data_IF_020402795464
#
_entry.id   IF_020402795464
#
_cell.length_a   1.000
_cell.length_b   1.000
_cell.length_c   1.000
_cell.angle_alpha   90.00
_cell.angle_beta   90.00
_cell.angle_gamma   90.00
#
_symmetry.space_group_name_H-M   'P 1'
#
loop_
_entity.id
_entity.type
_entity.pdbx_description
1 polymer ?
#
# COMPACT_ATOMS: atom_id res chain seq x y z
N UNK A 1 -3.58 18.22 4.82
CA UNK A 1 -3.88 17.14 4.44
C UNK A 1 -3.33 15.95 4.04
N UNK A 2 -3.60 14.50 4.34
CA UNK A 2 -2.90 13.26 3.99
C UNK A 2 -3.89 12.19 3.32
N UNK A 3 -2.91 11.56 2.65
CA UNK A 3 -4.07 10.09 2.23
C UNK A 3 -3.20 8.99 2.70
N UNK A 4 -3.37 8.14 3.16
CA UNK A 4 -2.95 7.06 3.83
C UNK A 4 -3.25 6.00 2.56
N UNK A 5 -1.81 5.17 1.79
CA UNK A 5 -2.87 3.78 1.22
C UNK A 5 -3.06 2.74 1.76
N UNK A 6 -3.31 2.17 2.63
CA UNK A 6 -3.26 0.73 3.28
C UNK A 6 -2.87 -0.69 2.14
N UNK A 7 -2.20 -1.09 1.66
CA UNK A 7 -1.60 -2.42 1.13
C UNK A 7 -1.17 -3.47 1.80
N UNK A 8 -1.00 -4.65 0.39
CA UNK A 8 -0.31 -5.98 0.74
C UNK A 8 0.56 -6.32 -0.87
N UNK A 9 1.80 -6.03 -0.63
CA UNK A 9 2.70 -6.03 -2.01
C UNK A 9 2.20 -7.32 -2.83
N UNK A 10 1.58 -8.39 -1.81
CA UNK A 10 1.00 -10.05 -3.05
C UNK A 10 -0.09 -9.66 -3.01
N UNK A 11 -0.96 -8.60 -2.81
CA UNK A 11 -2.52 -8.18 -3.67
C UNK A 11 -2.42 -7.93 -4.80
N UNK A 12 -3.75 -8.91 -5.77
CA UNK A 12 -3.89 -8.83 -6.90
C UNK A 12 -5.05 -7.41 -6.84
N UNK A 13 -5.30 -6.96 -5.88
CA UNK A 13 -5.85 -5.88 -6.01
C UNK A 13 -5.36 -4.48 -5.70
N UNK A 14 -4.70 -4.43 -4.81
CA UNK A 14 -3.31 -3.68 -5.03
C UNK A 14 -2.88 -3.72 -5.57
N UNK A 15 -2.16 -4.41 -6.54
CA UNK A 15 -1.35 -4.14 -8.46
C UNK A 15 -2.56 -3.72 -8.74
N UNK A 16 -3.56 -3.84 -8.77
CA UNK A 16 -4.84 -3.19 -10.35
C UNK A 16 -4.81 -1.60 -9.82
N UNK A 17 -4.57 -1.39 -8.15
CA UNK A 17 -5.05 0.38 -7.80
C UNK A 17 -3.56 0.91 -8.17
N UNK A 18 -2.61 0.58 -8.31
CA UNK A 18 -1.03 1.04 -8.76
C UNK A 18 -1.47 2.45 -9.90
N UNK A 19 -1.97 1.87 -10.89
CA UNK A 19 -2.06 3.12 -12.26
C UNK A 19 -2.83 3.90 -11.55
N UNK A 20 -4.24 3.99 -10.89
CA UNK A 20 -4.96 5.08 -10.36
C UNK A 20 -4.07 5.57 -8.85
N UNK A 21 -3.51 5.31 -7.89
CA UNK A 21 -2.51 5.31 -6.85
C UNK A 21 -1.76 6.99 -7.60
N UNK A 22 -0.99 6.28 -8.67
CA UNK A 22 0.39 7.37 -9.35
C UNK A 22 -0.64 8.51 -10.00
N UNK A 23 -1.40 8.11 -10.55
CA UNK A 23 -2.52 9.11 -11.02
C UNK A 23 -2.46 10.18 -9.93
N UNK A 24 -3.50 10.12 -8.88
CA UNK A 24 -4.08 10.08 -7.63
C UNK A 24 -2.80 11.91 -7.17
N UNK A 25 -1.65 10.99 -7.29
CA UNK A 25 -0.49 11.15 -6.34
C UNK A 25 0.08 12.72 -7.43
N UNK A 26 0.34 12.61 -9.27
CA UNK A 26 0.57 13.18 -10.05
C UNK A 26 -0.56 14.30 -9.52
N UNK A 27 -1.66 14.11 -9.80
CA UNK A 27 -3.03 15.22 -9.71
C UNK A 27 -2.72 16.31 -8.47
N UNK A 28 -2.95 15.76 -7.38
CA UNK A 28 -2.43 16.42 -6.10
C UNK A 28 -1.28 16.69 -5.67
N UNK A 29 -0.18 16.64 -6.38
CA UNK A 29 1.39 17.23 -5.79
C UNK A 29 1.40 18.34 -5.60
N UNK A 30 1.98 18.26 -4.56
CA UNK A 30 1.94 19.34 -3.65
C UNK A 30 1.11 20.28 -2.63
N UNK A 31 -0.22 19.62 -2.60
CA UNK A 31 -1.33 19.87 -2.21
C UNK A 31 -1.73 19.75 -0.87
N UNK A 32 -0.73 17.98 -1.57
CA UNK A 32 -1.53 16.30 -0.44
C UNK A 32 -0.15 15.67 -0.07
N UNK A 33 -0.33 15.50 1.48
CA UNK A 33 0.67 14.75 1.62
C UNK A 33 0.66 13.17 1.42
N UNK A 34 1.05 11.99 0.27
CA UNK A 34 0.91 10.91 0.27
C UNK A 34 1.88 9.61 0.86
N UNK A 35 1.43 9.10 1.74
CA UNK A 35 2.08 7.71 2.30
C UNK A 35 1.43 6.35 1.84
N UNK A 36 2.00 5.22 1.99
CA UNK A 36 1.71 4.13 2.10
C UNK A 36 2.21 2.99 3.22
N UNK A 37 1.33 2.05 3.96
CA UNK A 37 1.20 1.42 4.95
C UNK A 37 1.22 -0.02 4.46
N UNK A 38 1.61 -1.39 5.09
CA UNK A 38 1.31 -2.42 5.03
C UNK A 38 0.10 -2.69 5.96
N UNK A 39 -0.81 -3.25 5.42
CA UNK A 39 -2.01 -3.67 6.18
C UNK A 39 -1.87 -5.68 5.91
N UNK A 40 -1.08 -6.10 6.57
CA UNK A 40 -0.94 -7.59 6.12
C UNK A 40 -2.07 -8.59 5.90
N UNK A 41 -1.92 -9.24 5.25
CA UNK A 41 -3.08 -10.33 5.17
C UNK A 41 -3.14 -11.06 6.03
N UNK A 42 -4.35 -11.97 6.85
CA UNK A 42 -4.67 -12.66 7.96
C UNK A 42 -4.45 -14.13 6.80
N UNK A 43 -4.23 -14.97 7.91
CA UNK A 43 -3.75 -16.48 7.27
C UNK A 43 -4.98 -16.68 6.27
N UNK A 44 -6.58 -16.37 6.46
CA UNK A 44 -7.35 -16.73 5.97
C UNK A 44 -7.58 -15.73 4.64
N UNK A 45 -6.82 -15.00 4.40
CA UNK A 45 -6.92 -14.18 3.27
C UNK A 45 -5.85 -14.66 1.92
N UNK A 46 -5.23 -15.69 2.34
CA UNK A 46 -4.12 -16.53 1.84
C UNK A 46 -4.65 -17.51 0.84
N UNK A 47 -4.80 -17.39 -1.14
CA UNK A 47 -4.68 -18.44 -1.28
C UNK A 47 -4.12 -20.16 -0.74
N UNK A 48 -4.81 -20.97 -0.63
CA UNK A 48 -4.63 -22.47 -0.48
C UNK A 48 -4.00 -22.99 -1.18
N UNK A 49 -4.11 -22.63 -2.45
CA UNK A 49 -3.51 -23.57 -4.01
C UNK A 49 -3.24 -22.41 -4.74
N UNK A 50 -2.78 -22.97 -5.70
CA UNK A 50 -2.07 -21.85 -7.15
C UNK A 50 -3.44 -22.40 -7.92
N UNK A 51 -4.00 -23.26 -8.18
CA UNK A 51 -5.41 -23.01 -8.93
C UNK A 51 -6.24 -21.70 -7.88
N UNK A 52 -5.96 -21.65 -6.52
CA UNK A 52 -7.44 -20.57 -6.40
C UNK A 52 -6.39 -19.42 -6.24
N UNK A 53 -5.12 -19.03 -6.39
CA UNK A 53 -4.62 -18.10 -7.05
C UNK A 53 -4.69 -17.75 -7.86
N UNK A 54 -5.11 -18.66 -8.98
CA UNK A 54 -5.44 -18.54 -10.47
C UNK A 54 -6.19 -18.03 -10.33
N UNK A 55 -7.40 -18.43 -9.63
CA UNK A 55 -8.97 -18.18 -10.42
C UNK A 55 -8.85 -16.79 -9.49
N UNK A 56 -8.60 -15.86 -7.90
CA UNK A 56 -8.56 -14.58 -8.02
C UNK A 56 -7.75 -13.86 -9.17
N UNK A 57 -6.76 -14.45 -9.40
CA UNK A 57 -6.22 -13.78 -10.33
C UNK A 57 -7.07 -13.36 -11.61
N UNK A 58 -7.32 -14.33 -12.16
CA UNK A 58 -8.67 -13.97 -13.23
C UNK A 58 -9.85 -13.56 -12.53
N UNK A 59 -10.15 -13.42 -11.83
CA UNK A 59 -11.01 -12.77 -11.05
C UNK A 59 -11.36 -11.28 -11.45
N UNK A 60 -9.84 -10.75 -10.47
CA UNK A 60 -9.46 -9.66 -9.97
C UNK A 60 -9.28 -9.01 -12.18
N UNK A 61 -8.23 -9.62 -12.52
CA UNK A 61 -8.14 -9.05 -14.10
C UNK A 61 -9.01 -8.84 -14.77
N UNK A 62 -10.19 -9.77 -15.01
CA UNK A 62 -11.18 -9.39 -15.76
C UNK A 62 -12.47 -8.64 -15.49
N UNK A 63 -12.42 -8.60 -13.98
CA UNK A 63 -13.56 -7.05 -13.54
C UNK A 63 -12.82 -5.63 -13.67
N UNK A 64 -11.48 -5.72 -13.34
CA UNK A 64 -10.64 -4.59 -13.85
C UNK A 64 -10.48 -4.21 -15.51
N UNK A 65 -10.82 -5.11 -15.83
CA UNK A 65 -11.05 -5.61 -17.92
C UNK A 65 -9.33 -5.30 -17.97
N UNK A 66 -8.26 -6.14 -17.70
CA UNK A 66 -6.57 -5.96 -17.62
C UNK A 66 -6.59 -6.66 -19.47
N UNK A 67 -5.63 -6.17 -20.51
CA UNK A 67 -5.21 -6.71 -21.43
C UNK A 67 -4.39 -7.75 -20.89
N UNK A 68 -3.94 -8.35 -19.43
CA UNK A 68 -3.00 -9.17 -19.24
C UNK A 68 -3.67 -9.49 -18.17
N UNK A 69 -3.13 -11.37 -17.50
CA UNK A 69 -3.39 -11.77 -16.00
C UNK A 69 -2.21 -11.38 -15.44
N UNK A 70 -2.43 -11.69 -14.23
CA UNK A 70 -1.16 -11.80 -13.13
C UNK A 70 -0.50 -13.47 -13.37
N UNK A 71 0.38 -13.40 -12.76
CA UNK A 71 0.87 -15.09 -12.70
C UNK A 71 0.90 -15.26 -11.75
N UNK A 72 0.62 -15.95 -11.25
CA UNK A 72 0.39 -16.93 -9.78
C UNK A 72 1.89 -18.23 -9.50
N UNK A 73 2.89 -17.51 -10.52
CA UNK A 73 4.36 -18.54 -10.04
C UNK A 73 4.90 -18.19 -8.82
N UNK A 74 4.56 -16.67 -8.58
CA UNK A 74 5.29 -16.56 -7.01
C UNK A 74 4.71 -17.42 -5.51
N UNK A 75 3.53 -17.80 -5.81
CA UNK A 75 2.89 -18.69 -4.83
C UNK A 75 3.51 -20.27 -4.47
N UNK A 76 3.49 -20.56 -3.57
CA UNK A 76 4.41 -21.67 -3.19
C UNK A 76 3.38 -22.80 -2.27
N UNK A 77 3.07 -23.67 -2.01
CA UNK A 77 1.98 -24.31 -1.00
C UNK A 77 2.75 -24.59 0.22
N UNK A 78 3.75 -24.38 0.14
CA UNK A 78 4.89 -24.79 1.50
C UNK A 78 4.47 -24.61 2.68
N UNK A 79 3.61 -23.75 2.90
CA UNK A 79 3.36 -23.01 4.19
C UNK A 79 2.70 -21.86 4.19
N UNK A 80 1.12 -22.81 4.47
CA UNK A 80 0.03 -21.76 4.35
C UNK A 80 0.59 -20.59 5.78
N UNK A 81 0.28 -19.30 4.94
CA UNK A 81 0.54 -17.86 6.25
C UNK A 81 2.47 -17.54 5.65
N UNK A 82 2.80 -17.87 5.27
CA UNK A 82 4.19 -17.23 5.14
C UNK A 82 4.70 -16.53 3.97
N UNK A 83 3.95 -15.97 3.39
CA UNK A 83 4.04 -14.78 2.32
C UNK A 83 4.27 -13.43 2.64
N UNK A 84 4.67 -13.20 3.59
CA UNK A 84 4.66 -11.67 4.26
C UNK A 84 6.07 -11.17 3.84
N UNK A 85 7.00 -11.74 3.26
CA UNK A 85 8.60 -11.60 3.06
C UNK A 85 8.66 -10.62 2.11
N UNK A 86 8.05 -10.17 0.69
CA UNK A 86 7.92 -8.85 -0.12
C UNK A 86 6.88 -7.71 0.58
N UNK A 87 6.28 -7.65 1.94
CA UNK A 87 5.61 -6.81 2.74
C UNK A 87 7.08 -6.37 3.79
N UNK A 88 7.67 -7.25 4.19
CA UNK A 88 9.05 -7.15 5.30
C UNK A 88 9.92 -6.42 4.52
N UNK A 89 10.66 -6.81 3.47
CA UNK A 89 11.54 -6.02 2.64
C UNK A 89 11.19 -4.56 2.03
N UNK A 90 9.93 -4.46 1.77
CA UNK A 90 9.26 -3.19 1.32
C UNK A 90 9.25 -2.56 2.48
N UNK A 91 8.91 -2.69 3.36
CA UNK A 91 8.96 -2.08 4.47
C UNK A 91 10.54 -1.41 5.51
N UNK A 92 10.92 -2.36 4.96
CA UNK A 92 12.76 -2.44 5.73
C UNK A 92 13.28 -1.09 5.04
N UNK A 93 13.30 -1.18 3.45
CA UNK A 93 13.86 -0.26 2.36
C UNK A 93 13.88 1.00 3.36
N UNK A 94 12.44 1.58 3.43
CA UNK A 94 11.72 2.82 3.88
C UNK A 94 13.40 3.34 5.36
N UNK A 95 13.76 2.47 6.03
CA UNK A 95 14.97 2.90 6.78
C UNK A 95 16.29 2.98 6.31
N UNK A 96 16.06 2.64 4.48
CA UNK A 96 17.29 3.39 3.80
C UNK A 96 17.04 4.27 2.84
N UNK A 97 16.07 5.00 3.39
CA UNK A 97 15.20 6.64 2.31
C UNK A 97 14.63 6.09 1.32
N UNK A 98 14.13 4.68 0.82
CA UNK A 98 12.90 4.09 0.06
C UNK A 98 11.62 4.08 0.42
N UNK A 99 11.47 5.50 0.72
CA UNK A 99 9.97 5.97 1.54
C UNK A 99 8.85 5.71 0.50
N UNK A 100 9.14 5.89 -1.24
CA UNK A 100 8.50 5.90 -2.52
C UNK A 100 8.00 4.82 -2.49
N UNK A 101 7.25 4.37 -4.16
CA UNK A 101 6.71 3.39 -4.49
C UNK A 101 7.58 2.55 -5.19
N UNK A 102 8.89 2.33 -5.39
CA UNK A 102 9.65 1.99 -6.19
C UNK A 102 10.28 0.75 -5.65
N UNK A 103 10.44 0.40 -4.60
CA UNK A 103 10.92 -0.97 -3.42
C UNK A 103 9.70 -1.70 -4.19
N UNK A 104 8.51 -1.45 -3.23
CA UNK A 104 7.30 -2.20 -2.90
C UNK A 104 6.61 -2.46 -4.46
N UNK A 105 6.54 -1.34 -5.47
CA UNK A 105 6.59 -2.13 -7.00
C UNK A 105 7.41 -2.56 -8.01
N UNK A 106 8.61 -2.66 -7.64
CA UNK A 106 9.45 -3.55 -7.97
C UNK A 106 9.25 -5.06 -7.68
N UNK A 107 8.77 -5.40 -6.26
CA UNK A 107 8.39 -7.14 -5.62
C UNK A 107 7.07 -6.93 -6.23
N UNK A 108 6.55 -6.13 -5.98
CA UNK A 108 4.93 -6.58 -6.56
C UNK A 108 4.87 -7.08 -7.84
N UNK A 109 5.77 -6.47 -8.98
CA UNK A 109 6.23 -6.95 -10.34
C UNK A 109 6.78 -7.97 -11.01
N UNK A 110 8.08 -8.55 -9.88
CA UNK A 110 8.23 -9.55 -9.99
C UNK A 110 7.62 -10.78 -9.51
N UNK A 111 6.78 -10.67 -8.69
CA UNK A 111 5.73 -11.46 -8.16
C UNK A 111 4.82 -11.81 -8.94
N UNK A 112 4.30 -10.61 -8.89
CA UNK A 112 2.89 -10.93 -9.71
C UNK A 112 2.79 -10.64 -11.30
N UNK A 113 3.48 -10.32 -11.92
CA UNK A 113 3.81 -10.24 -13.56
C UNK A 113 5.06 -11.52 -13.70
N UNK A 114 6.00 -11.47 -13.44
CA UNK A 114 7.15 -12.50 -14.03
C UNK A 114 7.16 -13.72 -12.96
N UNK A 115 5.98 -13.67 -11.58
CA UNK A 115 5.94 -15.03 -11.09
C UNK A 115 7.18 -15.62 -10.62
N UNK A 116 7.96 -14.49 -9.96
CA UNK A 116 9.46 -14.92 -9.30
C UNK A 116 8.51 -15.18 -7.54
N UNK A 117 9.47 -16.05 -7.14
CA UNK A 117 8.94 -16.20 -5.76
C UNK A 117 9.08 -15.59 -4.50
N UNK A 118 8.82 -14.29 -4.71
CA UNK A 118 8.78 -12.87 -3.47
C UNK A 118 8.29 -13.17 -2.29
N UNK A 119 7.64 -14.79 -2.04
CA UNK A 119 7.23 -15.32 -0.47
C UNK A 119 8.39 -15.41 -0.08
N UNK A 120 9.58 -15.54 -0.40
CA UNK A 120 11.01 -16.53 -0.13
C UNK A 120 11.95 -15.01 0.10
N UNK A 121 12.41 -14.88 1.27
CA UNK A 121 13.33 -13.68 1.74
C UNK A 121 14.51 -13.37 0.85
N UNK A 122 15.06 -14.11 0.55
CA UNK A 122 16.11 -14.09 -0.58
C UNK A 122 15.97 -13.57 -1.74
N UNK A 123 14.53 -13.93 -2.04
CA UNK A 123 14.59 -13.14 -3.62
C UNK A 123 13.58 -12.19 -3.34
N UNK A 124 12.79 -11.99 -2.74
CA UNK A 124 12.65 -10.39 -2.10
C UNK A 124 13.74 -9.30 -2.18
N UNK A 125 14.49 -9.85 -1.30
CA UNK A 125 15.89 -8.92 -0.90
C UNK A 125 16.54 -8.89 -2.13
N UNK A 126 16.83 -9.65 -3.21
CA UNK A 126 18.00 -9.53 -4.13
C UNK A 126 17.08 -8.89 -5.40
N UNK A 127 15.57 -9.02 -5.24
CA UNK A 127 14.82 -7.81 -6.29
C UNK A 127 14.78 -6.24 -5.96
N UNK A 128 14.78 -6.35 -4.34
CA UNK A 128 14.63 -4.98 -3.66
C UNK A 128 15.88 -4.35 -3.90
N UNK A 129 17.14 -5.11 -3.74
CA UNK A 129 18.19 -4.37 -3.83
C UNK A 129 18.90 -4.09 -5.48
N UNK A 130 18.52 -4.86 -6.28
CA UNK A 130 18.44 -4.50 -7.57
C UNK A 130 17.88 -3.35 -7.51
N UNK A 131 16.70 -3.14 -7.53
CA UNK A 131 15.84 -1.78 -7.92
C UNK A 131 16.50 -0.62 -7.22
N UNK A 132 16.84 -0.46 -5.70
CA UNK A 132 17.74 0.30 -4.76
C UNK A 132 19.24 0.46 -5.13
N UNK A 133 19.63 -0.36 -5.78
CA UNK A 133 21.07 -0.06 -6.41
C UNK A 133 22.22 -0.09 -4.96
N UNK A 134 23.08 0.49 -5.02
CA UNK A 134 24.43 0.86 -4.47
C UNK A 134 23.17 1.03 -3.15
N UNK A 135 22.55 1.83 -3.42
CA UNK A 135 21.71 2.90 -1.68
C UNK A 135 21.07 1.40 -0.92
N UNK A 136 20.90 0.44 -1.06
CA UNK A 136 20.16 -0.11 -0.96
C UNK A 136 20.48 -2.26 -0.70
N UNK A 137 21.96 -2.22 0.34
CA UNK A 137 22.78 -3.43 0.64
C UNK A 137 21.85 -4.47 0.31
N UNK A 138 21.86 -5.61 0.08
CA UNK A 138 20.88 -6.78 0.68
C UNK A 138 21.31 -7.57 1.57
N UNK A 139 22.69 -7.33 2.31
CA UNK A 139 22.98 -7.98 3.21
C UNK A 139 21.82 -7.03 4.46
N UNK A 140 22.26 -5.85 4.52
CA UNK A 140 21.79 -4.84 5.48
C UNK A 140 19.99 -4.98 4.93
N UNK A 141 20.05 -4.78 4.27
CA UNK A 141 18.09 -4.72 3.77
C UNK A 141 17.66 -6.32 4.48
N UNK A 142 18.02 -7.15 4.44
CA UNK A 142 17.60 -8.70 4.99
C UNK A 142 17.88 -8.50 6.54
N UNK A 143 18.71 -8.35 7.06
CA UNK A 143 19.07 -7.54 8.83
C UNK A 143 17.50 -7.14 9.16
N UNK A 144 17.55 -5.94 8.36
CA UNK A 144 16.13 -5.16 8.43
C UNK A 144 15.29 -5.97 8.35
N UNK A 145 14.54 -6.22 7.81
CA UNK A 145 13.57 -7.15 7.16
C UNK A 145 13.01 -8.04 7.86
N UNK A 146 14.17 -8.93 8.31
CA UNK A 146 14.35 -9.72 10.02
C UNK A 146 14.25 -9.19 11.49
N UNK A 147 14.43 -7.91 11.11
CA UNK A 147 14.19 -7.21 12.47
C UNK A 147 12.94 -7.27 13.43
N UNK A 148 12.87 -7.09 14.85
CA UNK A 148 11.55 -7.11 15.03
C UNK A 148 10.78 -5.24 15.05
N UNK A 149 11.62 -4.48 14.52
CA UNK A 149 11.37 -2.92 14.35
C UNK A 149 10.20 -3.06 13.28
N UNK A 150 10.81 -3.66 12.19
CA UNK A 150 9.82 -3.65 10.91
C UNK A 150 8.74 -4.62 11.05
N UNK A 151 8.84 -5.46 11.90
CA UNK A 151 7.99 -6.42 12.05
C UNK A 151 6.89 -5.57 13.02
N UNK A 152 7.18 -4.55 14.41
CA UNK A 152 6.50 -3.88 14.96
C UNK A 152 5.80 -2.89 14.47
N UNK A 153 6.40 -2.27 13.28
CA UNK A 153 5.76 -1.24 12.49
C UNK A 153 4.67 -2.12 11.25
N UNK A 154 4.84 -2.82 10.77
CA UNK A 154 3.81 -3.40 10.19
C UNK A 154 2.59 -4.13 10.97
N UNK A 155 2.95 -4.67 12.26
CA UNK A 155 1.18 -5.02 12.92
C UNK A 155 1.13 -3.60 13.48
N UNK A 156 1.55 -2.86 13.94
CA UNK A 156 0.76 -0.98 14.36
C UNK A 156 0.36 -0.49 13.21
N UNK A 157 0.77 -0.77 11.72
CA UNK A 157 -0.06 -0.13 10.73
C UNK A 157 -1.17 -1.31 10.22
N UNK A 158 -1.26 -2.24 10.38
CA UNK A 158 -1.84 -3.59 10.56
C UNK A 158 -3.04 -3.24 11.32
N UNK A 159 -2.76 -3.10 12.76
CA UNK A 159 -3.66 -2.34 13.54
C UNK A 159 -4.39 -1.40 13.07
N UNK A 160 -3.88 0.08 12.68
CA UNK A 160 -4.14 0.93 12.06
C UNK A 160 -5.61 0.69 11.30
N UNK A 161 -5.24 -0.22 10.16
CA UNK A 161 -5.84 -0.35 8.97
C UNK A 161 -7.31 -1.04 9.94
N UNK A 162 -7.21 -1.74 10.53
CA UNK A 162 -8.67 -2.36 11.62
C UNK A 162 -8.87 -1.34 12.23
N UNK A 163 -8.42 -0.75 12.89
CA UNK A 163 -8.98 0.45 13.92
C UNK A 163 -10.18 1.28 12.97
N UNK A 164 -9.68 1.60 11.85
CA UNK A 164 -10.44 2.60 10.36
C UNK A 164 -11.52 1.41 10.16
N UNK A 165 -12.08 -0.07 10.80
CA UNK A 165 -12.87 -0.64 10.15
C UNK A 165 -13.02 -0.99 9.27
N UNK A 166 -12.00 -1.06 8.33
CA UNK A 166 -11.38 -2.22 6.70
C UNK A 166 -11.40 -3.17 6.98
N UNK A 167 -11.96 -3.89 5.99
CA UNK A 167 -11.82 -5.29 5.99
C UNK A 167 -10.89 -6.10 4.56
N UNK A 168 -10.99 -4.94 3.58
CA UNK A 168 -10.41 -5.51 2.08
C UNK A 168 -9.23 -4.17 2.15
N UNK A 169 -8.22 -4.74 1.29
CA UNK A 169 -7.28 -4.22 0.55
C UNK A 169 -7.39 -4.53 -0.74
N UNK A 170 -6.97 -2.51 -1.55
CA UNK A 170 -6.39 -1.83 -1.43
C UNK A 170 -7.20 -0.93 -0.23
N UNK A 171 -7.04 -0.25 0.93
CA UNK A 171 -7.85 0.91 1.34
C UNK A 171 -7.02 2.24 1.10
N UNK A 172 -8.03 3.29 1.45
CA UNK A 172 -7.53 4.72 1.57
C UNK A 172 -8.01 5.18 2.68
N UNK A 173 -7.26 6.11 3.51
CA UNK A 173 -7.69 6.92 4.62
C UNK A 173 -6.98 8.02 4.18
N UNK A 174 -8.29 9.45 4.19
CA UNK A 174 -7.86 10.54 3.84
C UNK A 174 -8.44 11.33 5.65
N UNK A 175 -7.35 12.13 5.94
CA UNK A 175 -7.07 13.02 6.63
C UNK A 175 -6.78 14.69 6.59
N UNK A 176 -7.19 15.09 7.57
CA UNK A 176 -7.16 16.79 6.95
C UNK A 176 -6.84 17.71 8.82
N UNK A 177 -5.76 18.58 8.58
CA UNK A 177 -5.58 19.59 9.79
C UNK A 177 -7.25 19.96 10.76
N UNK A 178 -8.25 19.72 9.69
CA UNK A 178 -9.41 20.45 10.42
C UNK A 178 -10.49 18.90 11.23
N UNK A 179 -9.72 18.26 10.88
CA UNK A 179 -10.26 16.68 11.49
C UNK A 179 -11.59 15.91 10.84
N UNK A 180 -11.56 16.44 9.78
CA UNK A 180 -12.46 15.21 8.51
C UNK A 180 -11.67 14.12 8.35
N UNK A 181 -12.03 13.28 8.05
CA UNK A 181 -11.85 11.65 7.29
C UNK A 181 -12.87 10.72 6.52
N UNK A 182 -12.33 10.33 5.57
CA UNK A 182 -12.94 9.80 4.22
C UNK A 182 -11.94 8.25 4.55
N UNK A 183 -12.93 7.44 4.14
CA UNK A 183 -12.25 5.72 4.51
C UNK A 183 -13.06 5.36 3.03
N UNK A 184 -12.24 5.10 1.83
CA UNK A 184 -12.52 3.95 1.11
C UNK A 184 -11.81 2.46 1.27
N UNK A 185 -12.67 1.44 1.52
CA UNK A 185 -12.41 0.05 1.41
C UNK A 185 -12.56 -0.71 0.41
N UNK A 186 -11.20 -1.23 -0.26
CA UNK A 186 -11.67 -2.42 -1.77
C UNK A 186 -11.28 -1.39 -2.61
N UNK A 187 -11.21 -2.37 -3.89
CA UNK A 187 -10.78 -1.11 -5.41
C UNK A 187 -11.46 0.24 -5.14
N UNK A 188 -11.50 0.93 -5.74
CA UNK A 188 -12.01 2.34 -5.74
C UNK A 188 -11.21 2.78 -7.09
N UNK A 189 -11.96 3.52 -8.26
CA UNK A 189 -12.11 4.05 -8.83
C UNK A 189 -11.12 5.61 -8.48
N UNK A 190 -10.85 5.94 -9.48
CA UNK A 190 -10.17 7.67 -9.00
C UNK A 190 -11.19 8.67 -8.61
N UNK A 191 -12.31 8.55 -9.49
CA UNK A 191 -13.20 9.57 -9.25
C UNK A 191 -13.95 9.79 -7.61
N UNK A 192 -14.16 9.04 -6.77
CA UNK A 192 -14.46 9.05 -5.26
C UNK A 192 -13.35 9.48 -4.74
N UNK A 193 -11.66 9.47 -4.60
CA UNK A 193 -11.11 9.83 -4.36
C UNK A 193 -11.00 11.08 -4.66
N UNK A 194 -11.04 11.73 -5.78
CA UNK A 194 -10.84 12.97 -6.13
C UNK A 194 -11.63 14.22 -5.52
N UNK A 195 -13.20 13.44 -5.80
CA UNK A 195 -14.12 14.28 -5.11
C UNK A 195 -14.37 14.15 -4.00
N UNK A 196 -13.72 13.81 -2.97
CA UNK A 196 -13.44 13.81 -1.35
C UNK A 196 -12.39 14.59 -1.09
N UNK A 197 -11.45 14.16 -1.90
CA UNK A 197 -10.09 15.14 -1.55
C UNK A 197 -10.40 16.60 -2.00
N UNK A 198 -10.92 17.10 -3.18
CA UNK A 198 -11.26 18.27 -3.68
C UNK A 198 -12.47 18.73 -2.62
N UNK A 199 -13.07 18.58 -2.16
CA UNK A 199 -13.96 18.65 -1.05
C UNK A 199 -13.96 19.50 0.10
N UNK A 200 -13.04 18.19 0.91
CA UNK A 200 -11.84 18.45 2.22
C UNK A 200 -11.10 19.66 1.81
N UNK A 201 -10.27 19.79 0.74
CA UNK A 201 -9.39 20.65 0.34
C UNK A 201 -10.19 22.03 0.67
N UNK A 202 -11.70 21.77 -0.01
CA UNK A 202 -11.79 23.53 0.32
C UNK A 202 -12.74 23.79 1.25
N UNK A 203 -12.81 22.59 2.16
CA UNK A 203 -13.53 23.00 3.61
C UNK A 203 -12.01 23.52 4.42
N UNK A 204 -11.06 22.47 4.29
CA UNK A 204 -9.59 23.10 4.93
C UNK A 204 -9.75 24.63 4.40
N UNK A 205 -9.99 25.12 3.16
CA UNK A 205 -9.80 26.96 2.77
C UNK A 205 -10.26 27.38 2.99
N UNK A 206 -11.91 27.13 3.32
CA UNK A 206 -13.06 27.96 4.03
C UNK A 206 -12.55 27.91 5.50
N UNK A 207 -12.45 27.09 6.17
CA UNK A 207 -11.76 27.17 7.79
C UNK A 207 -10.47 28.08 8.30
N UNK A 208 -9.44 27.72 6.68
CA UNK A 208 -8.21 29.07 7.11
C UNK A 208 -9.05 30.01 6.90
N UNK A 209 -9.90 30.62 5.87
CA UNK A 209 -10.24 31.83 5.49
C UNK A 209 -11.03 32.44 6.44
N UNK A 210 -11.57 31.68 7.24
CA UNK A 210 -12.62 32.14 8.49
C UNK A 210 -11.90 32.83 9.36
N UNK A 211 -10.89 31.68 9.79
CA UNK A 211 -10.02 31.89 10.92
C UNK A 211 -9.38 32.99 10.98
N UNK A 212 -8.84 33.53 9.55
CA UNK A 212 -7.87 35.04 8.99
C UNK A 212 -9.00 36.16 9.50
N UNK A 213 -10.23 36.15 9.57
CA UNK A 213 -10.46 36.76 9.30
C UNK A 213 -12.04 36.90 10.64
N UNK A 214 -12.08 36.25 11.16
CA UNK A 214 -12.47 36.02 12.42
C UNK A 214 -12.03 36.03 13.35
N UNK A 215 -10.59 35.32 13.85
CA UNK A 215 -9.76 35.31 14.92
C UNK A 215 -9.75 33.87 15.32
N UNK A 216 -9.51 33.39 16.51
CA UNK A 216 -9.64 32.08 17.41
C UNK A 216 -10.80 32.35 18.02
N UNK A 217 -11.60 31.15 18.30
CA UNK A 217 -12.36 31.06 18.92
C UNK A 217 -12.07 31.75 20.53
N UNK A 218 -13.44 32.65 21.09
CA UNK A 218 -12.87 33.07 22.74
C UNK A 218 -12.16 32.06 23.67
N UNK A 219 -11.19 31.57 24.54
CA UNK A 219 -10.73 31.04 25.08
C UNK A 219 -11.99 30.95 26.42
N UNK A 220 -11.88 29.70 26.94
CA UNK A 220 -12.48 28.93 27.59
C UNK A 220 -12.39 29.42 29.12
#
# INVERSE_FOLDING_TARGET
>A
MKVTYFLEVTSSWCFWSEPMWAELKARYAGRVAFDWEIAKMLPGDWPVSRAQCDWFYRRSGTIVRSPFMLNSGWFEPVKPGTYPAASYVAEAAKDFGFTGDEIRLALSHAGEREGQKIGRLEVAVAIAAQAGGKKLPAKKLRAAAESKAVAARIDASTQEFFAHQISQRPAFVLSDDIGDKAVFSGLVHLEPLTAAIDAMLADVAAYTSFKSHHGNPPAR
#
